data_IF_664759698721
#
_entry.id   IF_664759698721
#
_cell.length_a   1.000
_cell.length_b   1.000
_cell.length_c   1.000
_cell.angle_alpha   90.00
_cell.angle_beta   90.00
_cell.angle_gamma   90.00
#
_symmetry.space_group_name_H-M   'P 1'
#
loop_
_entity.id
_entity.type
_entity.pdbx_description
1 polymer ?
#
# COMPACT_ATOMS: atom_id res chain seq x y z
N UNK A 1 -24.27 -13.75 -16.31
CA UNK A 1 -25.74 -13.68 -15.40
C UNK A 1 -25.21 -13.82 -14.18
N UNK A 2 -24.40 -14.78 -13.64
CA UNK A 2 -23.90 -14.80 -12.52
C UNK A 2 -22.90 -14.34 -12.22
N UNK A 3 -21.68 -14.04 -12.69
CA UNK A 3 -20.44 -13.78 -12.82
C UNK A 3 -20.91 -12.28 -12.48
N UNK A 4 -21.68 -11.43 -13.36
CA UNK A 4 -22.12 -10.01 -13.67
C UNK A 4 -22.66 -9.47 -12.16
N UNK A 5 -23.05 -10.35 -11.65
CA UNK A 5 -23.73 -9.96 -10.20
C UNK A 5 -22.44 -9.89 -9.04
N UNK A 6 -22.05 -10.78 -9.40
CA UNK A 6 -20.73 -10.93 -8.01
C UNK A 6 -19.30 -10.06 -8.41
N UNK A 7 -19.64 -9.48 -9.85
CA UNK A 7 -18.54 -8.29 -9.72
C UNK A 7 -19.33 -6.78 -9.63
N UNK A 8 -20.50 -6.80 -9.00
CA UNK A 8 -21.55 -5.17 -8.70
C UNK A 8 -20.03 -5.02 -7.37
N UNK A 9 -20.32 -3.61 -7.52
CA UNK A 9 -19.30 -3.02 -6.76
C UNK A 9 -19.86 -2.59 -5.08
N UNK A 10 -21.17 -2.79 -5.25
CA UNK A 10 -22.14 -3.13 -3.36
C UNK A 10 -21.42 -4.47 -3.51
N UNK A 11 -21.66 -5.98 -3.88
CA UNK A 11 -20.95 -7.03 -3.50
C UNK A 11 -19.62 -6.80 -3.09
N UNK A 12 -18.57 -6.11 -3.80
CA UNK A 12 -17.59 -6.36 -3.82
C UNK A 12 -17.48 -5.80 -2.12
N UNK A 13 -17.48 -4.68 -1.89
CA UNK A 13 -17.02 -3.95 -0.45
C UNK A 13 -17.95 -4.59 0.17
N UNK A 14 -19.12 -5.09 0.28
CA UNK A 14 -19.92 -6.13 1.28
C UNK A 14 -18.74 -7.15 1.65
N UNK A 15 -18.14 -8.17 0.83
CA UNK A 15 -17.24 -9.24 0.75
C UNK A 15 -16.32 -8.74 1.58
N UNK A 16 -15.49 -7.37 1.07
CA UNK A 16 -14.51 -7.20 2.13
C UNK A 16 -14.56 -6.25 3.58
N UNK A 17 -16.02 -5.83 3.68
CA UNK A 17 -16.52 -5.76 4.97
C UNK A 17 -16.67 -6.71 6.21
N UNK A 18 -16.69 -8.02 5.12
CA UNK A 18 -16.88 -9.46 6.14
C UNK A 18 -15.72 -9.75 6.01
N UNK A 19 -15.07 -9.54 4.90
CA UNK A 19 -13.50 -9.89 5.44
C UNK A 19 -12.60 -9.13 6.56
N UNK A 20 -12.83 -8.20 6.91
CA UNK A 20 -12.71 -7.40 7.93
C UNK A 20 -12.59 -7.87 9.29
N UNK A 21 -14.25 -7.94 9.57
CA UNK A 21 -14.70 -9.24 10.21
C UNK A 21 -13.71 -10.09 10.88
N UNK A 22 -13.07 -10.91 9.86
CA UNK A 22 -12.67 -11.80 9.82
C UNK A 22 -10.98 -11.56 10.23
N UNK A 23 -10.39 -11.15 9.25
CA UNK A 23 -8.69 -10.57 9.61
C UNK A 23 -8.66 -9.78 10.92
N UNK A 24 -9.60 -8.89 11.46
CA UNK A 24 -9.60 -8.56 13.01
C UNK A 24 -9.21 -9.35 14.40
N UNK A 25 -9.93 -10.90 14.32
CA UNK A 25 -9.53 -11.65 15.35
C UNK A 25 -8.29 -12.15 15.13
N UNK A 26 -8.03 -12.75 13.34
CA UNK A 26 -6.84 -13.25 13.12
C UNK A 26 -5.85 -12.67 13.19
N UNK A 27 -5.70 -11.22 12.97
CA UNK A 27 -4.78 -10.35 13.72
C UNK A 27 -4.34 -10.59 14.81
N UNK A 28 -5.51 -10.54 15.91
CA UNK A 28 -5.64 -10.26 17.14
C UNK A 28 -4.85 -11.88 17.63
N UNK A 29 -5.34 -12.74 17.24
CA UNK A 29 -4.13 -13.96 17.59
C UNK A 29 -3.06 -14.05 17.25
N UNK A 30 -2.80 -14.10 15.87
CA UNK A 30 -1.13 -13.68 15.40
C UNK A 30 -0.35 -12.88 16.40
N UNK A 31 -0.95 -11.68 16.54
CA UNK A 31 -0.02 -10.99 17.44
C UNK A 31 0.39 -11.44 18.88
N UNK A 32 -0.94 -12.31 19.04
CA UNK A 32 -0.97 -13.32 20.84
C UNK A 32 0.17 -14.51 20.30
N UNK A 33 -0.10 -14.89 19.02
CA UNK A 33 1.02 -16.19 18.94
C UNK A 33 2.35 -15.42 19.12
N UNK A 34 2.87 -14.17 18.39
CA UNK A 34 4.18 -13.84 18.38
C UNK A 34 4.75 -13.02 19.65
N UNK A 35 3.97 -12.58 20.26
CA UNK A 35 3.97 -12.48 21.79
C UNK A 35 4.29 -13.63 22.76
N UNK A 36 3.69 -14.36 22.61
CA UNK A 36 3.73 -15.40 23.25
C UNK A 36 4.48 -16.50 23.21
N UNK A 37 4.56 -16.87 21.75
CA UNK A 37 4.97 -18.22 21.15
C UNK A 37 6.57 -17.81 21.06
N UNK A 38 7.32 -16.08 20.46
CA UNK A 38 8.81 -16.03 20.65
C UNK A 38 9.18 -16.22 21.59
N UNK A 39 9.98 -17.17 21.57
CA UNK A 39 11.44 -17.44 22.86
C UNK A 39 12.34 -15.90 22.66
N UNK A 40 12.66 -15.67 24.51
CA UNK A 40 12.97 -15.18 24.94
C UNK A 40 14.25 -14.64 23.84
N UNK A 41 15.16 -15.28 23.48
CA UNK A 41 16.48 -15.37 23.31
C UNK A 41 16.61 -14.40 22.24
N UNK A 42 15.57 -14.28 21.16
CA UNK A 42 15.31 -13.76 19.91
C UNK A 42 14.63 -12.07 19.70
N UNK A 43 15.24 -11.67 20.98
CA UNK A 43 14.29 -10.02 21.32
C UNK A 43 14.23 -9.35 20.36
N UNK A 44 15.56 -9.37 19.61
CA UNK A 44 15.54 -7.76 18.74
C UNK A 44 14.69 -8.50 17.23
N UNK A 45 14.54 -9.30 16.92
CA UNK A 45 13.77 -10.32 15.55
C UNK A 45 12.18 -10.29 16.34
N UNK A 46 11.85 -10.20 17.45
CA UNK A 46 10.54 -10.53 18.21
C UNK A 46 9.73 -8.86 17.79
N UNK A 47 10.49 -8.26 18.11
CA UNK A 47 10.52 -6.49 18.13
C UNK A 47 10.03 -6.45 16.49
N UNK A 48 11.04 -6.51 15.63
CA UNK A 48 10.36 -6.54 14.04
C UNK A 48 9.48 -7.12 13.63
N UNK A 49 9.23 -8.64 14.18
CA UNK A 49 8.12 -9.53 13.66
C UNK A 49 6.73 -8.91 14.21
N UNK A 50 7.07 -7.78 15.24
CA UNK A 50 5.47 -7.88 15.30
C UNK A 50 5.19 -6.22 14.65
N UNK A 51 6.51 -5.62 14.71
CA UNK A 51 6.36 -4.32 13.73
C UNK A 51 6.01 -4.88 12.55
N UNK A 52 6.48 -5.83 11.73
CA UNK A 52 5.96 -6.08 10.57
C UNK A 52 4.37 -6.96 10.51
N UNK A 53 4.20 -7.45 11.78
CA UNK A 53 2.54 -8.01 12.03
C UNK A 53 1.77 -6.94 12.01
N UNK A 54 1.76 -5.80 12.87
CA UNK A 54 1.42 -4.89 12.88
C UNK A 54 1.45 -3.86 11.81
N UNK A 55 2.20 -3.53 11.21
CA UNK A 55 2.36 -2.74 10.12
C UNK A 55 1.08 -3.38 8.65
N UNK A 56 1.30 -4.76 8.90
CA UNK A 56 0.54 -5.65 7.86
C UNK A 56 -0.76 -5.93 7.91
N UNK A 57 -1.47 -6.12 9.12
CA UNK A 57 -2.77 -5.73 9.92
C UNK A 57 -3.49 -4.19 9.48
N UNK A 58 -2.47 -3.23 9.73
CA UNK A 58 -2.64 -1.84 9.57
C UNK A 58 -3.04 -1.67 8.14
N UNK A 59 -2.54 -1.94 6.69
CA UNK A 59 -2.68 -1.72 5.54
C UNK A 59 -3.77 -2.80 5.22
N UNK A 60 -3.91 -4.15 6.03
CA UNK A 60 -5.00 -4.96 5.83
C UNK A 60 -6.31 -4.33 5.94
N UNK A 61 -6.70 -3.60 7.32
CA UNK A 61 -7.91 -3.07 7.52
C UNK A 61 -8.05 -1.65 6.66
N UNK A 62 -6.51 -1.01 5.98
CA UNK A 62 -6.65 0.26 5.38
C UNK A 62 -7.20 -0.53 3.90
N UNK A 63 -7.10 -1.35 2.96
CA UNK A 63 -7.37 -1.97 2.32
C UNK A 63 -8.67 -2.39 2.23
N UNK A 64 -9.21 -3.04 3.51
CA UNK A 64 -10.35 -3.57 3.33
C UNK A 64 -11.64 -2.97 4.24
N UNK A 65 -11.59 -1.70 4.47
CA UNK A 65 -12.59 -0.88 5.15
C UNK A 65 -12.07 0.61 5.25
N UNK A 66 -11.04 1.01 4.76
CA UNK A 66 -10.99 2.61 4.95
C UNK A 66 -11.38 2.59 3.27
N UNK A 67 -10.41 2.00 2.53
CA UNK A 67 -9.75 2.68 1.05
C UNK A 67 -11.22 1.71 0.16
N UNK A 68 -11.26 0.34 0.70
CA UNK A 68 -11.58 -0.46 -0.81
C UNK A 68 -11.45 0.01 -2.59
N UNK A 69 -10.40 0.05 -2.45
CA UNK A 69 -9.88 0.93 -3.56
C UNK A 69 -10.55 -0.27 -5.20
N UNK A 70 -11.37 0.07 -5.62
CA UNK A 70 -11.39 -0.92 -7.12
C UNK A 70 -10.65 -0.13 -8.47
N UNK A 71 -9.70 -0.90 -8.60
CA UNK A 71 -8.76 -1.16 -9.93
C UNK A 71 -9.60 -1.48 -11.19
N UNK A 72 -9.35 -0.20 -12.17
CA UNK A 72 -10.08 -0.82 -13.27
C UNK A 72 -8.92 -1.13 -14.44
N UNK A 73 -8.55 -2.18 -14.94
CA UNK A 73 -7.53 -2.24 -15.67
C UNK A 73 -7.70 -2.47 -16.96
N UNK A 74 -7.56 -2.20 -18.47
CA UNK A 74 -6.28 -1.39 -18.67
C UNK A 74 -5.46 -0.10 -17.96
N UNK A 75 -6.59 0.63 -18.47
CA UNK A 75 -6.77 2.01 -17.70
C UNK A 75 -5.80 2.34 -16.98
N UNK A 76 -5.76 1.58 -15.81
CA UNK A 76 -4.67 1.88 -14.94
C UNK A 76 -5.33 2.83 -14.03
N UNK A 77 -6.86 2.74 -13.56
CA UNK A 77 -7.66 3.55 -13.24
C UNK A 77 -8.59 3.41 -11.74
N UNK A 78 -8.70 4.06 -11.47
CA UNK A 78 -9.91 3.10 -9.91
C UNK A 78 -10.37 4.13 -9.25
N UNK A 79 -11.52 3.95 -8.17
CA UNK A 79 -12.03 4.47 -7.31
C UNK A 79 -12.51 3.98 -6.29
N UNK A 80 -12.12 4.66 -5.01
CA UNK A 80 -12.45 4.04 -3.33
C UNK A 80 -14.12 3.81 -3.49
N UNK A 81 -13.79 2.81 -2.86
CA UNK A 81 -15.54 2.49 -2.28
C UNK A 81 -15.77 2.20 -0.72
N UNK A 82 -14.74 2.37 -0.03
CA UNK A 82 -14.67 2.52 1.03
C UNK A 82 -15.15 3.77 2.11
N UNK A 83 -15.34 3.36 3.90
CA UNK A 83 -15.55 4.16 4.55
C UNK A 83 -15.29 5.84 3.86
N UNK A 84 -14.06 5.85 3.03
CA UNK A 84 -13.23 6.95 2.72
C UNK A 84 -14.52 8.55 1.96
N UNK A 85 -15.26 8.03 1.51
CA UNK A 85 -15.98 8.36 0.75
C UNK A 85 -17.53 8.92 1.88
N UNK A 86 -17.87 8.47 2.89
CA UNK A 86 -18.45 9.13 3.83
C UNK A 86 -17.73 10.19 4.62
N UNK A 87 -16.29 10.04 4.87
CA UNK A 87 -15.10 10.86 5.38
C UNK A 87 -15.21 11.97 4.30
N UNK A 88 -15.36 12.19 3.45
CA UNK A 88 -15.31 13.14 2.15
C UNK A 88 -13.45 13.02 1.93
N UNK A 89 -12.41 12.21 2.02
CA UNK A 89 -11.20 11.84 1.47
C UNK A 89 -11.22 12.09 0.27
N UNK A 90 -10.60 13.33 0.00
CA UNK A 90 -10.39 13.39 -1.97
C UNK A 90 -9.79 11.94 -1.88
N UNK A 91 -9.74 11.11 -2.97
CA UNK A 91 -9.21 10.27 -3.82
C UNK A 91 -7.73 10.16 -4.05
N UNK A 92 -7.23 11.27 -4.51
CA UNK A 92 -5.71 11.58 -4.60
C UNK A 92 -5.03 11.08 -3.52
N UNK A 93 -5.52 11.38 -2.20
CA UNK A 93 -4.88 11.46 -0.59
C UNK A 93 -4.66 9.76 -0.12
N UNK A 94 -5.92 9.19 -0.53
CA UNK A 94 -6.14 8.05 -0.40
C UNK A 94 -5.33 6.74 -1.00
N UNK A 95 -4.71 7.55 -2.82
CA UNK A 95 -4.60 6.43 -3.38
C UNK A 95 -2.56 6.88 -2.67
N UNK A 96 -2.38 7.92 -2.29
CA UNK A 96 -0.94 8.11 -2.03
C UNK A 96 -0.71 7.08 -0.98
N UNK A 97 -1.91 7.05 -0.07
CA UNK A 97 -1.60 6.38 1.18
C UNK A 97 -1.63 4.67 1.15
N UNK A 98 -2.34 4.49 0.32
CA UNK A 98 -2.35 3.32 -0.59
C UNK A 98 -1.01 2.56 -1.05
N UNK A 99 -0.41 3.18 -1.49
CA UNK A 99 0.82 2.72 -2.20
C UNK A 99 1.98 2.88 -1.51
N UNK A 100 1.95 4.44 -0.41
CA UNK A 100 3.33 4.50 0.64
C UNK A 100 2.87 3.24 1.18
N UNK A 101 1.77 2.31 1.74
CA UNK A 101 1.47 1.34 2.57
C UNK A 101 2.05 0.40 2.26
N UNK A 102 1.97 -0.11 0.15
CA UNK A 102 3.14 -1.35 0.09
C UNK A 102 4.36 -1.18 0.06
N UNK A 103 4.76 -0.30 -0.26
CA UNK A 103 6.42 0.53 0.54
C UNK A 103 7.16 -0.31 1.67
N UNK A 104 6.02 0.29 2.45
CA UNK A 104 6.29 0.65 3.76
C UNK A 104 6.25 -1.13 4.37
N UNK A 105 5.38 -2.05 4.00
CA UNK A 105 5.18 -3.04 3.87
C UNK A 105 6.53 -3.88 3.49
N UNK A 106 7.10 -3.64 2.48
CA UNK A 106 8.29 -4.23 1.99
C UNK A 106 9.29 -3.79 2.56
N UNK A 107 9.69 -2.29 3.07
CA UNK A 107 10.73 -2.09 4.02
C UNK A 107 10.94 -3.10 5.31
N UNK A 108 9.38 -2.89 5.92
CA UNK A 108 9.26 -4.11 6.96
C UNK A 108 9.64 -5.46 6.82
N UNK A 109 9.33 -6.06 5.92
CA UNK A 109 9.58 -7.19 5.54
C UNK A 109 11.40 -7.46 5.13
N UNK A 110 11.81 -5.96 4.84
CA UNK A 110 12.87 -5.97 4.62
C UNK A 110 14.15 -5.79 5.64
N UNK A 111 13.34 -5.26 6.71
CA UNK A 111 13.68 -5.21 8.21
C UNK A 111 14.01 -6.23 9.10
N UNK A 112 12.86 -6.72 8.62
CA UNK A 112 12.74 -8.24 9.38
C UNK A 112 13.69 -9.46 9.40
N UNK A 113 14.07 -9.34 7.58
CA UNK A 113 15.03 -10.11 6.79
C UNK A 113 16.65 -9.86 7.59
N UNK A 114 16.67 -8.63 7.35
CA UNK A 114 17.84 -8.09 7.82
C UNK A 114 18.59 -8.43 9.27
N UNK A 115 17.16 -8.15 10.48
CA UNK A 115 17.34 -8.94 11.57
C UNK A 115 17.44 -10.25 12.01
N UNK A 116 17.11 -11.10 10.99
CA UNK A 116 16.88 -12.47 11.25
C UNK A 116 18.41 -12.82 10.83
N UNK A 117 18.79 -12.27 10.18
CA UNK A 117 20.16 -12.56 8.62
C UNK A 117 21.39 -12.22 10.14
N UNK A 118 21.37 -11.03 10.89
CA UNK A 118 22.28 -10.16 11.57
C UNK A 118 22.38 -11.34 13.04
N UNK A 119 21.20 -11.60 13.23
CA UNK A 119 21.03 -12.43 14.62
C UNK A 119 22.04 -13.87 13.80
N UNK A 120 21.88 -14.80 12.75
CA UNK A 120 22.48 -16.23 12.36
C UNK A 120 24.13 -15.87 12.05
N UNK A 121 24.41 -14.68 11.78
CA UNK A 121 25.79 -14.29 11.49
C UNK A 121 26.48 -14.05 12.66
N UNK A 122 26.17 -12.68 13.46
CA UNK A 122 26.73 -12.21 14.63
C UNK A 122 26.31 -12.35 16.07
N UNK A 123 25.21 -13.44 16.01
CA UNK A 123 24.49 -13.78 17.05
C UNK A 123 24.03 -12.60 18.24
N UNK A 124 23.57 -12.64 19.24
CA UNK A 124 22.56 -11.79 19.66
C UNK A 124 23.34 -10.77 20.55
N UNK A 125 24.58 -11.14 20.63
CA UNK A 125 25.52 -10.12 21.50
C UNK A 125 25.95 -8.64 20.90
N UNK A 126 25.50 -8.33 19.18
CA UNK A 126 26.13 -7.29 18.59
C UNK A 126 24.73 -6.37 18.91
N UNK A 127 24.82 -5.47 19.17
CA UNK A 127 23.82 -3.79 19.37
C UNK A 127 23.93 -4.01 17.35
N UNK A 128 22.52 -3.13 16.70
CA UNK A 128 22.51 -2.86 15.92
C UNK A 128 23.42 -1.33 15.68
N UNK A 129 24.48 -1.03 14.78
CA UNK A 129 25.50 0.21 14.38
C UNK A 129 24.22 1.21 14.12
N UNK A 130 24.54 2.34 14.66
CA UNK A 130 24.05 3.59 14.47
C UNK A 130 23.45 3.93 12.71
N UNK A 131 24.35 3.37 11.89
CA UNK A 131 24.64 3.57 10.46
C UNK A 131 23.54 2.72 9.62
N UNK A 132 22.88 1.28 10.03
CA UNK A 132 21.92 0.79 10.01
C UNK A 132 20.52 1.44 10.37
N UNK A 133 20.20 1.78 11.04
CA UNK A 133 19.39 2.19 12.10
C UNK A 133 18.84 3.66 10.88
N UNK A 134 19.94 4.67 10.32
CA UNK A 134 19.72 5.12 9.21
C UNK A 134 19.41 4.45 8.29
N UNK A 135 20.11 3.83 7.78
CA UNK A 135 19.80 2.97 6.51
C UNK A 135 18.18 3.13 6.68
N UNK A 136 17.95 2.21 7.96
CA UNK A 136 16.05 1.47 7.87
C UNK A 136 15.60 2.91 7.57
N UNK A 137 15.68 4.16 8.51
CA UNK A 137 14.91 4.92 8.51
C UNK A 137 14.88 5.93 7.15
N UNK A 138 16.18 5.98 6.54
CA UNK A 138 16.04 6.51 4.63
C UNK A 138 15.26 5.45 4.44
N UNK A 139 15.38 4.37 3.91
CA UNK A 139 14.00 3.64 3.51
C UNK A 139 12.47 3.70 3.44
N UNK A 140 12.01 4.17 4.96
CA UNK A 140 10.96 4.44 5.43
C UNK A 140 10.85 5.57 5.06
N UNK A 141 11.47 6.69 4.80
CA UNK A 141 11.58 7.82 4.20
C UNK A 141 11.59 7.49 2.83
N UNK A 142 12.30 7.25 1.87
CA UNK A 142 11.71 6.92 0.26
C UNK A 142 10.60 6.41 0.31
N UNK A 143 10.44 5.54 0.95
CA UNK A 143 8.84 4.59 0.76
C UNK A 143 7.72 5.53 0.88
N UNK A 144 7.49 5.95 1.80
CA UNK A 144 6.64 7.08 2.04
C UNK A 144 6.66 8.00 0.73
N UNK A 145 7.92 8.62 0.62
CA UNK A 145 7.90 9.94 -0.46
C UNK A 145 8.28 9.49 -1.64
N UNK A 146 8.85 8.81 -2.28
CA UNK A 146 9.18 7.88 -3.92
C UNK A 146 7.63 8.16 -4.63
N UNK A 147 6.47 8.34 -4.05
CA UNK A 147 4.96 8.56 -5.12
C UNK A 147 4.53 10.02 -4.88
N UNK A 148 5.45 10.81 -3.66
CA UNK A 148 4.69 11.75 -3.68
C UNK A 148 5.07 12.91 -5.20
N UNK A 149 6.45 12.84 -6.22
CA UNK A 149 6.44 13.33 -7.31
C UNK A 149 5.10 12.95 -8.31
N UNK A 150 4.81 11.97 -8.50
CA UNK A 150 4.19 11.27 -8.50
C UNK A 150 2.20 12.21 -8.62
N UNK A 151 2.36 11.97 -7.08
CA UNK A 151 0.85 12.22 -6.23
C UNK A 151 1.02 14.64 -6.89
N UNK A 152 1.87 15.09 -7.22
CA UNK A 152 1.74 16.36 -7.37
C UNK A 152 1.66 16.79 -9.30
N UNK A 153 1.82 15.45 -9.46
CA UNK A 153 1.66 15.50 -11.19
C UNK A 153 -0.06 14.60 -11.88
N UNK A 154 -0.24 14.75 -10.76
CA UNK A 154 -1.91 14.26 -11.47
C UNK A 154 -3.06 14.63 -12.03
N UNK A 155 -2.96 14.48 -12.79
CA UNK A 155 -4.05 15.49 -14.06
C UNK A 155 -5.55 15.53 -12.94
N UNK A 156 -5.64 16.88 -13.08
CA UNK A 156 -7.23 17.40 -12.41
C UNK A 156 -8.04 15.79 -12.91
N UNK A 157 -9.28 15.96 -11.66
CA UNK A 157 -10.31 14.88 -11.90
C UNK A 157 -11.33 14.59 -12.76
N UNK A 158 -11.15 16.23 -13.87
CA UNK A 158 -11.80 16.72 -14.83
C UNK A 158 -11.50 16.07 -16.49
N UNK A 159 -10.03 15.57 -16.32
CA UNK A 159 -8.94 14.95 -17.50
C UNK A 159 -8.97 13.44 -17.11
N UNK A 160 -9.27 13.30 -15.89
CA UNK A 160 -9.43 11.81 -15.43
C UNK A 160 -11.79 11.63 -16.16
N UNK A 161 -12.21 12.24 -16.18
CA UNK A 161 -14.01 11.69 -16.64
C UNK A 161 -13.67 12.00 -18.14
N UNK A 162 -12.37 12.99 -18.58
CA UNK A 162 -12.86 13.27 -19.88
C UNK A 162 -12.30 12.36 -21.02
N UNK A 163 -11.01 11.19 -20.04
CA UNK A 163 -10.76 10.01 -20.88
C UNK A 163 -11.58 9.15 -20.65
N UNK A 164 -12.10 8.88 -19.76
CA UNK A 164 -13.50 8.24 -19.80
C UNK A 164 -14.58 7.90 -20.13
N UNK A 165 -14.69 8.95 -20.72
CA UNK A 165 -16.10 9.19 -21.86
C UNK A 165 -15.19 9.05 -23.10
N UNK A 166 -14.13 9.38 -23.85
CA UNK A 166 -13.51 9.07 -24.56
C UNK A 166 -12.93 7.44 -25.02
N UNK A 167 -12.98 6.46 -24.25
CA UNK A 167 -12.66 5.07 -24.30
C UNK A 167 -13.72 4.48 -23.70
N UNK A 168 -14.12 3.56 -24.56
CA UNK A 168 -15.53 3.02 -24.19
C UNK A 168 -15.30 1.68 -23.63
N UNK A 169 -13.93 1.01 -23.82
CA UNK A 169 -13.61 0.29 -22.45
C UNK A 169 -13.44 0.20 -21.57
N UNK A 170 -13.63 1.40 -20.39
CA UNK A 170 -13.00 2.05 -19.32
C UNK A 170 -14.85 2.57 -18.61
N UNK A 171 -15.96 2.26 -19.63
CA UNK A 171 -16.89 2.48 -19.43
C UNK A 171 -17.66 1.95 -18.01
N UNK A 172 -17.51 1.52 -16.74
CA UNK A 172 -18.46 1.23 -15.48
C UNK A 172 -18.91 2.88 -15.08
N UNK A 173 -20.62 2.73 -15.44
CA UNK A 173 -21.39 3.54 -15.13
C UNK A 173 -20.84 5.16 -14.63
N UNK A 174 -21.87 6.02 -15.45
CA UNK A 174 -21.62 7.89 -14.55
C UNK A 174 -21.95 8.28 -13.66
N UNK A 175 -21.88 7.07 -12.48
CA UNK A 175 -22.73 7.38 -11.09
C UNK A 175 -21.41 7.73 -9.90
N UNK A 176 -19.90 7.40 -10.53
CA UNK A 176 -18.98 7.63 -9.73
C UNK A 176 -18.45 9.31 -9.88
N UNK A 177 -18.28 10.15 -8.80
CA UNK A 177 -18.00 11.16 -9.09
C UNK A 177 -16.33 11.20 -9.51
N UNK A 178 -16.02 10.07 -8.78
CA UNK A 178 -13.56 10.93 -8.66
C UNK A 178 -13.46 9.15 -9.22
N UNK A 179 -13.41 9.15 -10.80
CA UNK A 179 -12.49 8.23 -10.73
C UNK A 179 -10.84 8.61 -11.50
N UNK A 180 -10.28 8.17 -10.75
CA UNK A 180 -8.62 8.55 -11.18
C UNK A 180 -8.13 8.21 -12.22
N UNK A 181 -6.97 8.44 -12.71
CA UNK A 181 -6.23 7.80 -13.75
C UNK A 181 -4.81 8.07 -13.43
N UNK A 182 -3.93 6.52 -13.40
CA UNK A 182 -2.41 6.77 -12.94
C UNK A 182 -1.87 7.03 -14.45
N UNK A 183 -2.36 6.63 -15.53
CA UNK A 183 -1.14 6.75 -16.49
C UNK A 183 -2.49 7.29 -17.94
N UNK A 184 -1.96 8.61 -18.75
CA UNK A 184 -3.53 8.58 -19.74
C UNK A 184 -2.39 8.48 -21.02
N UNK A 185 -1.56 7.66 -20.79
CA UNK A 185 -0.81 7.20 -21.94
C UNK A 185 -0.08 6.04 -22.01
N UNK A 186 0.05 4.70 -22.72
CA UNK A 186 0.66 3.88 -22.75
C UNK A 186 2.17 3.09 -22.60
N UNK A 187 2.35 3.30 -21.58
CA UNK A 187 3.07 2.04 -20.77
C UNK A 187 3.33 2.17 -19.00
N UNK A 188 3.24 1.30 -18.72
CA UNK A 188 3.65 1.26 -17.12
C UNK A 188 5.09 1.40 -16.85
N UNK A 189 5.77 1.29 -17.60
CA UNK A 189 6.90 1.23 -17.23
C UNK A 189 8.28 2.46 -17.32
N UNK A 190 7.30 3.54 -17.96
CA UNK A 190 7.83 5.29 -17.97
C UNK A 190 7.25 5.74 -16.66
N UNK A 191 6.67 5.76 -16.14
CA UNK A 191 6.29 5.75 -14.91
C UNK A 191 7.27 5.09 -13.70
N UNK A 192 7.47 4.42 -13.89
CA UNK A 192 8.51 4.10 -12.87
C UNK A 192 9.94 4.27 -13.34
N UNK A 193 10.51 4.49 -14.16
CA UNK A 193 11.90 5.45 -14.89
C UNK A 193 11.96 6.48 -14.79
N UNK A 194 10.82 7.26 -14.74
CA UNK A 194 10.96 8.98 -14.26
C UNK A 194 11.25 9.13 -12.08
N UNK A 195 10.17 8.16 -11.77
CA UNK A 195 10.57 8.15 -10.33
C UNK A 195 11.77 7.18 -9.74
N UNK A 196 12.41 6.45 -10.36
CA UNK A 196 13.44 5.71 -10.44
C UNK A 196 14.97 6.81 -10.30
N UNK A 197 14.65 7.04 -12.09
CA UNK A 197 15.56 8.27 -11.88
C UNK A 197 15.54 9.52 -11.07
N UNK A 198 14.28 9.75 -10.51
CA UNK A 198 14.19 10.93 -9.29
C UNK A 198 15.39 10.54 -8.14
N UNK A 199 14.96 9.06 -7.60
CA UNK A 199 15.90 8.41 -6.72
C UNK A 199 17.49 8.24 -7.14
N UNK A 200 18.00 8.82 -8.08
CA UNK A 200 18.96 8.32 -8.68
C UNK A 200 20.18 9.69 -8.59
N UNK A 201 18.92 10.42 -8.90
CA UNK A 201 20.01 11.96 -9.07
C UNK A 201 20.24 12.59 -7.92
N UNK A 202 20.12 12.74 -6.64
CA UNK A 202 20.83 13.13 -5.35
C UNK A 202 22.06 12.44 -5.10
N UNK A 203 22.88 11.20 -5.61
CA UNK A 203 24.46 10.81 -5.08
C UNK A 203 24.97 11.47 -6.52
N UNK A 204 24.88 12.25 -7.58
CA UNK A 204 26.09 12.46 -8.67
C UNK A 204 26.15 14.45 -8.73
N UNK A 205 26.33 15.06 -7.75
CA UNK A 205 26.79 16.46 -7.36
C UNK A 205 27.65 16.59 -6.47
#
# INVERSE_FOLDING_TARGET
>A
MWLDSLASDAVHARILHILTCIEIPLHTFGAYLIVVKTPKKMKMVKASMLWLHFTGALVDIFMSFIGIPVIILPACSGYPLGVSLLLGIPTSVLLYIGISCVGVIGVSVLTFLENRHHQLIRGSSEPRSWKQMLYILFNYLVSITFIAPAFFNIPSEEQGRAYTFENPSSRKSPTYPTIFLFALDSSPYQLTTKSTAFALFPLSS
#
